data_IF_888779387689
#
_entry.id   IF_888779387689
#
_cell.length_a   1.000
_cell.length_b   1.000
_cell.length_c   1.000
_cell.angle_alpha   90.00
_cell.angle_beta   90.00
_cell.angle_gamma   90.00
#
_symmetry.space_group_name_H-M   'P 1'
#
loop_
_entity.id
_entity.type
_entity.pdbx_description
1 polymer ?
#
# COMPACT_ATOMS: atom_id res chain seq x y z
N UNK A 1 2.68 -10.16 -41.08
CA UNK A 1 1.99 -10.13 -40.16
C UNK A 1 0.46 -9.15 -40.53
N UNK A 2 -0.85 -10.42 -39.94
CA UNK A 2 -2.39 -9.95 -39.98
C UNK A 2 -1.81 -8.60 -39.78
N UNK A 3 -2.64 -7.69 -40.58
CA UNK A 3 -2.69 -6.30 -40.29
C UNK A 3 -4.58 -6.41 -39.43
N UNK A 4 -4.19 -6.21 -38.19
CA UNK A 4 -5.41 -6.14 -36.84
C UNK A 4 -5.80 -4.65 -37.39
N UNK A 5 -7.27 -4.89 -36.56
CA UNK A 5 -8.10 -3.66 -37.25
C UNK A 5 -7.62 -2.31 -36.24
N UNK A 6 -7.48 -1.57 -36.19
CA UNK A 6 -6.40 -0.58 -35.89
C UNK A 6 -7.11 -0.15 -34.31
N UNK A 7 -8.63 0.35 -34.26
CA UNK A 7 -9.33 0.61 -33.31
C UNK A 7 -9.21 -0.57 -31.62
N UNK A 8 -9.13 -1.84 -32.80
CA UNK A 8 -8.78 -3.10 -31.86
C UNK A 8 -7.61 -3.17 -30.90
N UNK A 9 -6.04 -2.76 -31.77
CA UNK A 9 -5.27 -2.74 -31.59
C UNK A 9 -4.30 -1.26 -30.58
N UNK A 10 -5.33 -0.61 -30.88
CA UNK A 10 -4.97 0.67 -29.87
C UNK A 10 -5.61 0.14 -28.58
N UNK A 11 -6.96 -0.50 -28.61
CA UNK A 11 -7.40 -0.62 -27.33
C UNK A 11 -6.65 -1.74 -26.59
N UNK A 12 -6.64 -2.63 -27.13
CA UNK A 12 -5.14 -3.41 -26.94
C UNK A 12 -4.00 -2.92 -26.23
N UNK A 13 -3.66 -2.38 -26.80
CA UNK A 13 -2.46 -1.58 -26.64
C UNK A 13 -2.34 -0.37 -25.26
N UNK A 14 -3.04 -0.09 -24.92
CA UNK A 14 -3.91 0.55 -23.58
C UNK A 14 -3.90 0.12 -22.52
N UNK A 15 -4.60 -1.43 -22.60
CA UNK A 15 -4.87 -2.54 -21.70
C UNK A 15 -3.81 -2.88 -21.36
N UNK A 16 -2.70 -3.29 -22.08
CA UNK A 16 -0.87 -3.91 -22.20
C UNK A 16 0.27 -2.52 -21.38
N UNK A 17 -0.88 -1.28 -21.12
CA UNK A 17 0.10 -0.22 -20.15
C UNK A 17 -0.13 -0.84 -18.77
N UNK A 18 -1.04 -1.56 -18.13
CA UNK A 18 -1.59 -1.73 -16.73
C UNK A 18 -0.24 -2.55 -16.33
N UNK A 19 0.40 -2.37 -15.37
CA UNK A 19 1.34 -2.87 -14.54
C UNK A 19 0.27 -4.54 -14.16
N UNK A 20 1.28 -5.77 -14.48
CA UNK A 20 0.82 -7.10 -14.43
C UNK A 20 0.05 -7.81 -15.64
N UNK A 21 -0.25 -6.20 -16.65
CA UNK A 21 -0.84 -6.86 -18.21
C UNK A 21 -0.25 -7.19 -19.48
N UNK A 22 0.25 -8.45 -19.61
CA UNK A 22 1.12 -8.76 -20.74
C UNK A 22 0.12 -9.03 -22.04
N UNK A 23 0.41 -8.59 -23.39
CA UNK A 23 0.55 -8.70 -24.75
C UNK A 23 -0.82 -9.94 -24.60
N UNK A 24 -0.55 -10.57 -24.00
CA UNK A 24 -2.18 -11.82 -24.72
C UNK A 24 -3.35 -11.23 -23.47
N UNK A 25 -2.89 -11.07 -22.36
CA UNK A 25 -4.46 -10.66 -21.49
C UNK A 25 -4.46 -9.39 -21.95
N UNK A 26 -4.15 -8.77 -22.28
CA UNK A 26 -4.50 -7.24 -23.32
C UNK A 26 -5.40 -7.33 -24.19
N UNK A 27 -4.85 -8.18 -24.88
CA UNK A 27 -5.65 -8.55 -26.48
C UNK A 27 -7.30 -9.03 -26.06
N UNK A 28 -7.01 -10.18 -25.21
CA UNK A 28 -7.94 -10.36 -24.57
C UNK A 28 -9.06 -9.69 -23.28
N UNK A 29 -8.81 -8.97 -23.21
CA UNK A 29 -9.44 -7.68 -22.83
C UNK A 29 -9.93 -7.01 -23.42
N UNK A 30 -9.73 -6.63 -24.71
CA UNK A 30 -9.76 -5.85 -25.70
C UNK A 30 -11.30 -6.26 -26.42
N UNK A 31 -11.06 -7.71 -26.61
CA UNK A 31 -12.19 -8.87 -27.14
C UNK A 31 -13.02 -8.42 -26.17
N UNK A 32 -13.40 -8.55 -24.64
CA UNK A 32 -14.23 -8.56 -24.22
C UNK A 32 -14.77 -6.97 -23.77
N UNK A 33 -14.43 -6.52 -24.04
CA UNK A 33 -14.91 -4.95 -24.16
C UNK A 33 -15.96 -4.53 -25.46
N UNK A 34 -15.63 -5.73 -26.74
CA UNK A 34 -16.06 -5.42 -27.70
C UNK A 34 -17.48 -6.21 -27.83
N UNK A 35 -17.53 -7.50 -26.69
CA UNK A 35 -18.38 -8.01 -26.64
C UNK A 35 -19.65 -7.19 -25.41
N UNK A 36 -19.29 -6.36 -24.55
CA UNK A 36 -20.11 -4.91 -23.73
C UNK A 36 -21.06 -4.89 -24.79
N UNK A 37 -22.46 -4.39 -24.49
CA UNK A 37 -23.39 -3.16 -24.99
C UNK A 37 -22.61 -1.93 -25.06
N UNK A 38 -23.21 -1.09 -25.98
CA UNK A 38 -22.36 0.28 -25.73
C UNK A 38 -22.97 0.61 -24.31
N UNK A 39 -23.94 0.97 -23.57
CA UNK A 39 -24.03 1.26 -22.69
C UNK A 39 -22.95 1.18 -21.60
N UNK A 40 -23.07 -0.59 -21.17
CA UNK A 40 -21.97 -0.78 -20.44
C UNK A 40 -20.43 -0.51 -20.58
N UNK A 41 -20.01 -0.33 -22.06
CA UNK A 41 -18.81 0.76 -21.97
C UNK A 41 -18.42 1.47 -22.17
N UNK A 42 -19.65 2.80 -22.35
CA UNK A 42 -19.48 4.13 -22.03
C UNK A 42 -19.65 4.09 -20.34
N UNK A 43 -20.20 3.24 -19.74
CA UNK A 43 -19.98 3.01 -17.96
C UNK A 43 -18.65 2.85 -17.56
N UNK A 44 -18.41 1.98 -18.15
CA UNK A 44 -17.16 1.42 -17.98
C UNK A 44 -15.79 2.44 -18.30
N UNK A 45 -15.76 3.42 -19.50
CA UNK A 45 -14.99 4.45 -19.91
C UNK A 45 -15.07 5.31 -18.69
N UNK A 46 -16.55 5.87 -18.10
CA UNK A 46 -16.49 6.58 -17.21
C UNK A 46 -15.99 6.70 -16.08
N UNK A 47 -16.29 5.10 -15.66
CA UNK A 47 -15.55 4.59 -14.15
C UNK A 47 -14.47 4.80 -14.39
N UNK A 48 -13.33 4.68 -15.01
CA UNK A 48 -11.97 4.94 -15.11
C UNK A 48 -11.53 6.45 -15.04
N UNK A 49 -12.16 7.39 -15.64
CA UNK A 49 -12.40 8.88 -15.73
C UNK A 49 -12.80 9.09 -14.59
N UNK A 50 -14.06 9.10 -13.77
CA UNK A 50 -13.98 9.03 -12.29
C UNK A 50 -13.11 9.08 -11.47
N UNK A 51 -12.52 7.63 -11.37
CA UNK A 51 -11.81 7.54 -10.21
C UNK A 51 -10.05 8.29 -10.71
N UNK A 52 -10.25 8.48 -11.83
CA UNK A 52 -8.89 9.59 -12.04
C UNK A 52 -9.43 11.13 -11.69
N UNK A 53 -10.12 11.45 -12.01
CA UNK A 53 -10.48 12.92 -11.67
C UNK A 53 -10.87 12.81 -9.84
N UNK A 54 -11.38 12.14 -8.97
CA UNK A 54 -12.42 12.01 -7.72
C UNK A 54 -11.29 11.56 -6.83
N UNK A 55 -10.35 10.30 -7.28
CA UNK A 55 -9.58 9.61 -6.21
C UNK A 55 -8.59 10.74 -6.20
N UNK A 56 -8.47 10.99 -4.50
CA UNK A 56 -6.95 11.93 -4.33
C UNK A 56 -6.58 11.21 -2.97
N UNK A 57 -5.44 12.04 -2.78
CA UNK A 57 -4.64 11.90 -0.55
C UNK A 57 -5.56 12.38 0.16
N UNK A 58 -5.70 11.32 1.27
CA UNK A 58 -6.55 11.88 2.27
C UNK A 58 -5.17 12.35 2.98
N UNK A 59 -5.66 14.11 2.88
CA UNK A 59 -4.76 15.06 4.03
C UNK A 59 -4.02 14.66 5.44
N UNK A 60 -4.87 13.63 5.83
CA UNK A 60 -4.51 13.69 7.39
C UNK A 60 -3.29 12.27 6.86
N UNK A 61 -3.82 10.86 6.21
CA UNK A 61 -3.06 9.89 6.33
C UNK A 61 -2.11 9.33 4.76
N UNK A 62 -2.20 9.96 3.78
CA UNK A 62 -2.04 10.34 2.37
C UNK A 62 -2.86 8.65 2.14
N UNK A 63 -3.65 7.93 2.44
CA UNK A 63 -4.32 6.95 1.80
C UNK A 63 -5.27 7.56 0.51
N UNK A 64 -5.71 6.61 -0.33
CA UNK A 64 -6.65 7.04 -1.40
C UNK A 64 -8.14 6.98 -0.87
N UNK A 65 -8.41 8.19 -1.32
CA UNK A 65 -9.93 8.62 -1.09
C UNK A 65 -10.53 9.69 -2.41
N UNK A 66 -11.90 9.69 -2.08
CA UNK A 66 -12.90 10.57 -2.96
C UNK A 66 -13.66 11.36 -2.31
N UNK A 67 -13.46 11.39 -0.71
CA UNK A 67 -14.32 12.55 0.22
C UNK A 67 -12.56 13.46 0.78
N UNK A 68 -13.61 14.43 1.60
CA UNK A 68 -12.22 15.21 2.13
C UNK A 68 -11.47 14.55 2.95
N UNK A 69 -11.94 13.73 3.63
CA UNK A 69 -10.89 12.89 4.70
C UNK A 69 -11.61 11.54 4.32
N UNK A 70 -10.16 10.68 4.40
CA UNK A 70 -10.93 9.38 4.30
C UNK A 70 -11.76 8.83 5.26
N UNK A 71 -12.62 7.42 5.21
CA UNK A 71 -13.18 7.26 6.40
C UNK A 71 -12.69 6.30 7.37
N UNK A 72 -11.59 5.78 7.56
CA UNK A 72 -10.74 5.83 8.43
C UNK A 72 -10.36 6.83 9.28
N UNK A 73 -10.03 8.05 8.75
CA UNK A 73 -9.50 8.95 9.61
C UNK A 73 -10.76 10.28 10.15
N UNK A 74 -11.63 9.55 9.49
CA UNK A 74 -13.09 10.15 10.03
C UNK A 74 -13.75 9.77 11.35
N UNK A 75 -13.43 8.64 11.20
CA UNK A 75 -13.94 7.53 12.47
C UNK A 75 -13.46 7.70 13.93
N UNK A 76 -14.51 8.62 14.96
CA UNK A 76 -13.75 8.69 15.84
C UNK A 76 -14.04 7.61 16.46
N UNK A 77 -14.21 6.31 16.36
CA UNK A 77 -14.31 5.35 17.29
C UNK A 77 -12.51 4.47 16.89
N UNK A 78 -12.13 5.03 16.18
CA UNK A 78 -10.23 4.53 16.42
C UNK A 78 -9.03 5.19 17.04
N UNK A 79 -8.73 4.76 17.58
CA UNK A 79 -7.26 5.20 18.35
C UNK A 79 -6.64 6.13 17.47
N UNK A 80 -6.34 7.41 17.64
CA UNK A 80 -6.01 7.84 16.00
C UNK A 80 -4.40 8.67 17.13
N UNK A 81 -4.06 7.81 18.38
CA UNK A 81 -2.67 8.05 18.91
C UNK A 81 -1.99 6.74 18.62
N UNK A 82 -2.73 5.72 17.73
CA UNK A 82 -1.75 4.39 17.27
C UNK A 82 -2.01 4.71 15.73
N UNK A 83 -0.54 5.14 14.95
CA UNK A 83 -0.22 5.09 13.37
C UNK A 83 0.22 3.85 13.02
N UNK A 84 -0.50 3.25 12.57
CA UNK A 84 0.30 1.94 11.40
C UNK A 84 0.73 2.58 9.96
N UNK A 85 2.15 2.48 9.99
CA UNK A 85 2.45 2.70 8.82
C UNK A 85 2.89 2.19 7.76
N UNK A 86 2.61 2.26 6.64
CA UNK A 86 2.52 1.09 5.41
C UNK A 86 2.97 1.96 4.10
N UNK A 87 3.61 1.05 3.34
CA UNK A 87 4.33 0.94 1.67
C UNK A 87 3.25 1.68 0.99
N UNK A 88 1.88 1.30 0.68
CA UNK A 88 0.71 1.49 -0.26
C UNK A 88 -0.35 1.74 0.08
N UNK A 89 -1.56 2.12 -0.05
CA UNK A 89 -2.74 1.94 -0.58
C UNK A 89 -3.39 0.53 0.12
N UNK A 90 -2.74 -0.59 -1.00
CA UNK A 90 -3.21 -1.95 -1.13
C UNK A 90 -2.97 -2.84 0.46
N UNK A 91 -1.71 -1.99 1.16
CA UNK A 91 -1.61 -2.82 2.72
C UNK A 91 -2.88 -2.17 3.15
N UNK A 92 -3.03 -1.03 3.20
CA UNK A 92 -3.91 -0.90 3.70
C UNK A 92 -5.63 -1.75 4.18
N UNK A 93 -5.86 -2.10 2.91
CA UNK A 93 -6.92 -2.41 2.54
C UNK A 93 -6.63 -4.30 3.14
N UNK A 94 -4.91 -4.59 3.25
CA UNK A 94 -5.01 -6.11 4.14
C UNK A 94 -5.16 -5.85 5.04
N UNK A 95 -4.61 -5.06 6.02
CA UNK A 95 -4.52 -4.54 7.17
C UNK A 95 -6.15 -4.32 7.87
N UNK A 96 -7.01 -4.02 7.23
CA UNK A 96 -8.72 -3.48 7.51
C UNK A 96 -9.10 -4.83 7.82
N UNK A 97 -8.70 -6.48 7.10
CA UNK A 97 -8.95 -7.38 6.76
C UNK A 97 -8.82 -7.72 8.71
N UNK A 98 -7.87 -7.37 9.20
CA UNK A 98 -7.81 -7.56 10.89
C UNK A 98 -8.61 -6.44 11.60
N UNK A 99 -10.00 -6.98 12.10
CA UNK A 99 -11.04 -6.57 12.52
C UNK A 99 -10.57 -5.89 14.01
N UNK A 100 -9.58 -6.34 14.84
CA UNK A 100 -8.79 -5.92 15.68
C UNK A 100 -8.21 -5.22 15.84
N UNK A 101 -7.57 -4.44 14.94
CA UNK A 101 -7.08 -3.14 14.88
C UNK A 101 -7.95 -2.20 14.28
N UNK A 102 -7.47 -1.21 15.34
CA UNK A 102 -8.16 0.31 15.61
C UNK A 102 -7.61 1.35 15.55
N UNK A 103 -6.53 1.58 15.22
CA UNK A 103 -5.32 2.38 14.77
C UNK A 103 -5.81 2.90 13.61
N UNK A 104 -5.06 4.49 13.39
CA UNK A 104 -5.18 4.73 12.04
C UNK A 104 -3.99 4.44 10.99
N UNK A 105 -3.88 5.11 10.07
CA UNK A 105 -2.56 4.38 9.22
C UNK A 105 -1.94 5.60 8.91
N UNK A 106 -0.64 5.68 8.18
CA UNK A 106 -0.37 6.36 7.36
C UNK A 106 0.48 5.81 5.90
N UNK A 107 0.20 6.38 4.64
CA UNK A 107 1.16 5.54 3.49
C UNK A 107 2.18 6.41 2.82
N UNK A 108 3.25 5.88 2.77
CA UNK A 108 4.37 6.27 2.19
C UNK A 108 4.26 6.29 1.04
N UNK A 109 3.67 5.62 -0.28
CA UNK A 109 3.78 5.82 -1.26
C UNK A 109 5.35 5.27 -2.01
N UNK A 110 5.98 4.65 -1.17
CA UNK A 110 7.04 3.84 -1.53
C UNK A 110 7.79 2.92 -0.09
N UNK A 111 8.76 3.08 -1.46
CA UNK A 111 10.17 2.45 0.10
C UNK A 111 11.36 3.35 -0.66
N UNK A 112 11.99 3.70 0.66
CA UNK A 112 13.74 4.24 0.28
C UNK A 112 14.30 2.84 -0.08
N UNK A 113 14.63 3.18 -1.59
CA UNK A 113 15.30 2.30 -2.81
C UNK A 113 16.60 3.04 -3.81
N UNK A 114 17.54 3.43 -3.12
CA UNK A 114 18.51 4.13 -3.96
C UNK A 114 19.14 2.97 -5.22
N UNK A 115 18.98 2.35 -5.10
CA UNK A 115 19.00 1.38 -6.60
C UNK A 115 18.05 1.97 -7.70
N UNK A 116 16.74 1.88 -6.82
CA UNK A 116 15.57 2.59 -8.29
C UNK A 116 15.51 3.85 -7.84
N UNK A 117 16.31 4.76 -7.76
CA UNK A 117 16.54 6.13 -7.64
C UNK A 117 15.38 6.55 -6.31
N UNK A 118 14.82 5.67 -5.47
CA UNK A 118 13.92 6.48 -4.69
C UNK A 118 14.52 7.12 -3.79
N UNK A 119 14.50 8.12 -3.51
CA UNK A 119 14.62 9.15 -1.92
C UNK A 119 13.91 9.09 -0.45
N UNK A 120 14.08 9.48 0.82
CA UNK A 120 13.29 9.66 1.29
C UNK A 120 12.25 11.07 0.97
N UNK A 121 12.68 11.92 0.23
CA UNK A 121 11.83 13.36 0.00
C UNK A 121 10.69 12.88 -1.06
N UNK A 122 10.66 11.88 -1.76
CA UNK A 122 10.17 11.30 -2.79
C UNK A 122 8.60 10.45 -2.24
N UNK A 123 8.66 10.44 -0.85
CA UNK A 123 7.78 9.58 0.32
C UNK A 123 7.35 10.80 1.04
N UNK A 124 5.82 10.10 1.05
CA UNK A 124 5.16 10.99 2.47
C UNK A 124 5.70 11.08 3.73
N UNK A 125 7.28 10.92 4.11
CA UNK A 125 7.46 11.19 5.60
C UNK A 125 7.59 12.48 6.05
N UNK A 126 7.91 13.48 5.28
CA UNK A 126 7.33 15.01 5.83
C UNK A 126 6.08 14.94 6.53
N UNK A 127 4.70 14.75 5.78
CA UNK A 127 3.78 14.42 6.41
C UNK A 127 3.39 13.77 7.63
N UNK A 128 4.08 12.01 7.56
CA UNK A 128 4.13 11.68 8.91
C UNK A 128 4.33 12.34 10.05
N UNK A 129 6.20 12.84 9.99
CA UNK A 129 6.26 14.12 10.84
C UNK A 129 5.93 14.73 11.20
N UNK A 130 5.46 16.27 10.58
CA UNK A 130 4.40 16.68 11.06
C UNK A 130 2.88 16.44 11.26
N UNK A 131 2.65 14.99 11.09
CA UNK A 131 1.35 14.47 11.97
C UNK A 131 1.61 14.20 13.25
N UNK A 132 2.95 13.35 13.61
CA UNK A 132 3.43 13.06 14.78
C UNK A 132 4.18 14.32 15.93
N UNK A 133 4.44 15.23 15.32
CA UNK A 133 5.11 16.37 16.01
C UNK A 133 3.76 17.20 16.20
N UNK A 134 2.55 17.48 16.11
CA UNK A 134 1.25 18.25 15.97
C UNK A 134 0.50 17.47 16.89
N UNK A 135 0.33 16.14 16.87
CA UNK A 135 -0.77 15.14 17.35
C UNK A 135 0.05 14.46 18.58
N UNK A 136 -1.06 13.97 19.26
CA UNK A 136 -0.69 13.16 20.35
C UNK A 136 -0.67 11.47 20.17
N UNK A 137 0.38 11.14 19.78
CA UNK A 137 0.31 10.20 18.73
C UNK A 137 1.66 9.24 20.00
N UNK A 138 0.84 8.01 20.69
CA UNK A 138 1.43 7.25 21.42
C UNK A 138 2.59 6.33 20.77
N UNK A 139 2.20 5.37 19.62
CA UNK A 139 2.85 4.96 19.00
C UNK A 139 2.95 4.41 17.55
N UNK A 140 3.99 4.45 16.43
CA UNK A 140 4.26 4.41 15.39
C UNK A 140 4.77 2.87 15.34
N UNK A 141 3.86 1.93 14.23
CA UNK A 141 3.86 0.50 13.76
C UNK A 141 4.36 0.72 12.41
N UNK A 142 5.63 0.39 12.38
CA UNK A 142 6.05 0.53 11.26
C UNK A 142 5.82 -0.60 10.58
N UNK A 143 5.02 -0.73 9.31
CA UNK A 143 4.36 -1.94 8.99
C UNK A 143 5.08 -2.30 6.95
N UNK A 144 5.93 -1.92 7.54
CA UNK A 144 6.52 -2.02 5.59
C UNK A 144 7.44 -3.48 5.59
N UNK A 145 6.94 -3.80 4.36
CA UNK A 145 7.33 -5.28 3.89
C UNK A 145 9.13 -5.58 4.38
N UNK A 146 9.25 -7.07 4.98
CA UNK A 146 10.30 -7.45 5.49
C UNK A 146 11.30 -7.65 4.08
N UNK A 147 11.84 -6.52 3.11
CA UNK A 147 12.94 -6.66 2.36
C UNK A 147 13.53 -5.30 2.70
N UNK A 148 14.85 -5.60 1.66
CA UNK A 148 16.15 -4.72 2.42
C UNK A 148 15.63 -3.24 2.35
N UNK A 149 14.90 -3.00 1.18
CA UNK A 149 14.21 -1.57 1.18
C UNK A 149 13.31 -1.32 2.51
N UNK A 150 12.60 -2.17 2.68
CA UNK A 150 11.32 -1.90 4.01
C UNK A 150 12.09 -2.13 5.13
N UNK A 151 13.08 -2.51 5.35
CA UNK A 151 13.91 -2.40 6.68
C UNK A 151 14.99 -1.09 6.75
N UNK A 152 15.72 -1.27 5.41
CA UNK A 152 16.02 0.24 5.50
C UNK A 152 15.53 1.66 5.47
N UNK A 153 14.23 1.44 4.93
CA UNK A 153 13.41 2.51 5.43
C UNK A 153 12.45 2.58 6.90
N UNK A 154 12.45 1.32 7.03
CA UNK A 154 12.02 1.35 8.94
C UNK A 154 12.74 1.44 9.56
N UNK A 155 13.97 1.68 9.60
CA UNK A 155 15.47 1.80 10.17
C UNK A 155 15.49 3.73 10.47
N UNK A 156 15.41 4.17 8.73
CA UNK A 156 15.21 5.24 8.94
C UNK A 156 13.88 6.66 9.45
N UNK A 157 12.98 5.64 9.37
CA UNK A 157 11.73 6.08 10.18
C UNK A 157 11.62 6.38 11.66
N UNK A 158 12.58 5.27 12.15
CA UNK A 158 12.81 4.93 13.78
C UNK A 158 13.81 6.15 13.95
N UNK A 159 14.68 6.45 13.58
CA UNK A 159 15.68 7.42 13.62
C UNK A 159 14.67 8.93 13.62
N UNK A 160 14.06 9.06 12.91
CA UNK A 160 13.50 10.67 12.76
C UNK A 160 12.64 10.58 13.67
N UNK A 161 11.70 9.37 14.29
CA UNK A 161 10.73 9.48 15.35
C UNK A 161 11.01 9.23 16.47
N UNK A 162 12.31 8.41 17.03
CA UNK A 162 12.35 8.46 18.46
C UNK A 162 12.47 10.05 18.82
N UNK A 163 13.46 10.70 18.07
CA UNK A 163 13.62 11.48 19.13
C UNK A 163 12.47 12.79 19.31
N UNK A 164 11.09 12.30 18.80
CA UNK A 164 9.55 12.86 19.13
C UNK A 164 9.46 12.62 20.27
N UNK A 165 9.66 11.67 20.90
CA UNK A 165 9.25 11.21 22.00
C UNK A 165 8.47 9.79 21.52
N UNK A 166 7.97 9.48 20.43
CA UNK A 166 7.12 8.48 19.95
C UNK A 166 7.44 6.78 20.27
N UNK A 167 6.59 6.15 20.87
CA UNK A 167 6.91 4.83 20.39
C UNK A 167 6.91 3.86 19.15
N UNK A 168 7.96 3.74 19.03
CA UNK A 168 8.57 2.93 17.37
C UNK A 168 7.74 1.61 17.49
N UNK A 169 7.48 1.04 16.70
CA UNK A 169 7.68 -0.53 16.96
C UNK A 169 7.28 -1.27 15.70
N UNK A 170 7.63 -2.30 15.09
CA UNK A 170 7.00 -3.27 14.30
C UNK A 170 6.63 -4.40 13.92
N UNK A 171 6.11 -4.68 13.21
CA UNK A 171 5.36 -6.00 12.75
C UNK A 171 6.72 -7.26 13.36
N UNK A 172 5.59 -8.16 14.12
CA UNK A 172 6.75 -9.25 14.32
C UNK A 172 6.81 -10.52 13.03
N UNK A 173 7.92 -10.63 13.08
CA UNK A 173 8.37 -11.41 12.23
C UNK A 173 8.51 -12.75 12.44
N UNK A 174 7.83 -14.15 11.54
CA UNK A 174 8.15 -15.42 12.43
C UNK A 174 7.33 -16.38 11.39
N UNK A 175 7.43 -17.31 11.61
CA UNK A 175 6.27 -18.55 11.03
C UNK A 175 5.08 -18.33 10.72
N UNK A 176 4.64 -18.09 9.44
CA UNK A 176 3.37 -18.20 9.74
C UNK A 176 1.93 -19.04 9.95
N UNK A 177 1.25 -18.39 10.79
CA UNK A 177 0.26 -19.69 11.42
C UNK A 177 -0.36 -20.78 10.35
N UNK A 178 -0.72 -21.94 10.43
CA UNK A 178 -0.94 -23.02 10.12
C UNK A 178 0.53 -24.04 9.02
N UNK A 179 1.33 -23.18 8.99
CA UNK A 179 2.82 -23.74 8.01
C UNK A 179 3.64 -24.38 9.10
N UNK A 180 4.12 -25.50 8.49
CA UNK A 180 5.24 -26.95 9.32
C UNK A 180 6.49 -26.31 9.26
N UNK A 181 7.38 -26.00 10.02
CA UNK A 181 8.29 -25.95 10.58
C UNK A 181 9.68 -25.97 9.35
N UNK A 182 9.33 -27.50 8.79
CA UNK A 182 9.99 -28.18 8.02
C UNK A 182 9.99 -27.43 6.47
N UNK A 183 9.18 -26.84 5.97
CA UNK A 183 9.18 -25.92 5.05
C UNK A 183 9.70 -24.58 4.98
N UNK A 184 9.57 -23.57 6.14
CA UNK A 184 10.34 -22.69 6.44
C UNK A 184 11.91 -22.28 6.21
N UNK A 185 11.79 -21.11 5.57
CA UNK A 185 13.53 -20.96 4.99
C UNK A 185 14.03 -20.41 6.37
N UNK A 186 15.87 -20.48 6.51
CA UNK A 186 16.66 -20.40 7.15
C UNK A 186 16.53 -19.13 8.42
N UNK A 187 16.15 -17.71 6.74
CA UNK A 187 15.68 -16.63 7.36
C UNK A 187 14.60 -16.57 8.17
N UNK A 188 13.41 -16.49 7.66
CA UNK A 188 12.18 -17.20 8.24
C UNK A 188 12.34 -17.81 9.98
N UNK A 189 12.97 -18.43 10.03
CA UNK A 189 13.22 -19.98 11.17
C UNK A 189 13.83 -18.80 11.91
N UNK A 190 15.55 -18.37 11.45
CA UNK A 190 16.20 -17.19 12.50
C UNK A 190 15.41 -15.97 12.62
N UNK A 191 14.15 -15.28 12.22
CA UNK A 191 13.63 -14.20 12.70
C UNK A 191 12.60 -14.63 13.80
N UNK A 192 12.03 -16.17 13.39
CA UNK A 192 11.37 -16.22 14.98
C UNK A 192 12.04 -16.60 16.24
N UNK A 193 12.96 -17.42 15.44
CA UNK A 193 13.61 -17.55 16.92
C UNK A 193 13.91 -16.09 17.82
N UNK A 194 14.35 -14.93 16.81
CA UNK A 194 14.82 -13.91 17.74
C UNK A 194 13.31 -13.11 18.64
N UNK A 195 12.36 -13.87 17.75
CA UNK A 195 11.23 -12.54 18.51
C UNK A 195 10.72 -13.93 18.88
N UNK A 196 10.92 -14.58 19.39
CA UNK A 196 10.46 -15.56 20.63
C UNK A 196 9.74 -15.12 21.21
N UNK A 197 8.80 -15.32 22.33
CA UNK A 197 7.86 -15.23 23.53
C UNK A 197 7.94 -16.20 24.39
N UNK A 198 7.94 -15.42 25.66
CA UNK A 198 7.41 -16.20 27.14
C UNK A 198 5.84 -16.37 26.83
N UNK A 199 5.88 -18.08 27.26
CA UNK A 199 4.36 -18.75 27.04
C UNK A 199 3.64 -18.98 28.59
#
# INVERSE_FOLDING_TARGET
MAEYIESLSLLAEKFGRLEGVGKKSAMRMAFSVLELEREEAEDFAKAILDAKEKIHLCPICQNLTDREICPICADENRDHALICVVRDARAVLAMEKVREYRGTYHVLHGLISPMNGISPDQLKIKELLSRVGEGEIDEVIVATNPTVEGEATAMYLSRLLRPLGVKVTRLAYGVPVGADLEYADEITLFRALEGRREV
#
